data_IF_304430533655
#
_entry.id   IF_304430533655
#
_cell.length_a   1.000
_cell.length_b   1.000
_cell.length_c   1.000
_cell.angle_alpha   90.00
_cell.angle_beta   90.00
_cell.angle_gamma   90.00
#
_symmetry.space_group_name_H-M   'P 1'
#
loop_
_entity.id
_entity.type
_entity.pdbx_description
1 polymer ?
#
# COMPACT_ATOMS: atom_id res chain seq x y z
N UNK A 1 11.65 2.56 -12.02
CA UNK A 1 10.55 2.47 -12.87
C UNK A 1 9.29 2.85 -11.38
N UNK A 2 8.46 3.78 -11.59
CA UNK A 2 7.61 3.89 -10.83
C UNK A 2 6.55 2.94 -10.19
N UNK A 3 6.40 2.91 -9.12
CA UNK A 3 5.13 1.35 -8.86
C UNK A 3 3.86 2.69 -8.14
N UNK A 4 3.87 3.55 -8.06
CA UNK A 4 2.42 4.36 -7.47
C UNK A 4 2.14 5.28 -8.38
N UNK A 5 1.26 5.77 -9.12
CA UNK A 5 0.54 6.71 -9.39
C UNK A 5 -0.21 7.61 -8.73
N UNK A 6 0.62 9.03 -8.46
CA UNK A 6 -0.13 9.51 -7.50
C UNK A 6 -0.94 10.78 -8.50
N UNK A 7 -1.69 11.44 -7.76
CA UNK A 7 -3.15 12.50 -8.31
C UNK A 7 -3.46 13.07 -7.22
N UNK A 8 -3.10 14.30 -7.15
CA UNK A 8 -3.53 15.19 -6.17
C UNK A 8 -4.67 16.19 -6.97
N UNK A 9 -5.70 16.51 -5.84
CA UNK A 9 -6.57 17.12 -5.38
C UNK A 9 -6.38 18.33 -4.44
N UNK A 10 -7.53 19.43 -4.49
CA UNK A 10 -7.21 20.34 -3.60
C UNK A 10 -7.66 19.51 -1.97
N UNK A 11 -8.01 18.56 -2.01
CA UNK A 11 -8.84 17.98 -0.66
C UNK A 11 -8.14 16.61 -0.76
N UNK A 12 -7.86 16.15 -1.74
CA UNK A 12 -6.95 14.61 -1.55
C UNK A 12 -6.07 14.29 -2.50
N UNK A 13 -5.43 13.18 -1.96
CA UNK A 13 -4.60 12.61 -2.96
C UNK A 13 -4.81 10.64 -3.04
N UNK A 14 -5.14 10.57 -4.67
CA UNK A 14 -5.38 9.31 -4.67
C UNK A 14 -3.66 8.59 -5.07
N UNK A 15 -3.31 8.04 -4.58
CA UNK A 15 -2.35 6.70 -4.50
C UNK A 15 -2.79 5.31 -5.22
N UNK A 16 -2.34 5.52 -6.94
CA UNK A 16 -2.80 3.55 -7.33
C UNK A 16 -1.80 2.98 -7.20
N UNK A 17 -1.54 1.83 -6.72
CA UNK A 17 -0.81 0.79 -6.80
C UNK A 17 -0.55 0.25 -8.23
N UNK A 18 0.72 0.59 -8.96
CA UNK A 18 0.72 0.21 -9.74
C UNK A 18 1.63 -0.50 -10.61
N UNK A 19 1.79 -1.87 -10.38
CA UNK A 19 2.71 -3.37 -10.87
C UNK A 19 1.97 -4.00 -11.37
N UNK A 20 0.78 -3.92 -12.10
CA UNK A 20 -0.51 -4.58 -12.50
C UNK A 20 0.39 -6.24 -13.47
N UNK A 21 1.48 -6.55 -13.53
CA UNK A 21 2.28 -7.52 -14.69
C UNK A 21 3.06 -8.18 -12.91
N UNK A 22 2.70 -7.83 -11.28
CA UNK A 22 2.98 -8.42 -10.03
C UNK A 22 2.02 -8.46 -9.51
N UNK A 23 0.73 -8.09 -10.55
CA UNK A 23 -0.60 -7.92 -9.43
C UNK A 23 -0.41 -6.95 -7.97
N UNK A 24 0.29 -6.12 -8.36
CA UNK A 24 0.48 -4.95 -7.26
C UNK A 24 1.04 -5.44 -6.13
N UNK A 25 2.38 -6.49 -5.77
CA UNK A 25 3.04 -7.46 -5.36
C UNK A 25 3.69 -5.97 -4.37
N UNK A 26 3.75 -5.60 -3.03
CA UNK A 26 4.85 -4.69 -2.31
C UNK A 26 6.51 -5.26 -2.83
N UNK A 27 6.93 -4.43 -2.97
CA UNK A 27 8.37 -4.12 -3.04
C UNK A 27 9.02 -3.00 -2.18
N UNK A 28 10.43 -3.23 -2.25
CA UNK A 28 11.32 -2.28 -1.21
C UNK A 28 10.49 -0.65 -2.20
N UNK A 29 10.90 -0.59 -2.79
CA UNK A 29 10.61 0.47 -4.16
C UNK A 29 8.94 1.34 -3.94
N UNK A 30 7.96 0.67 -3.87
CA UNK A 30 6.82 0.81 -3.19
C UNK A 30 6.82 1.01 -1.71
N UNK A 31 7.39 0.72 -1.00
CA UNK A 31 7.60 1.30 0.51
C UNK A 31 8.18 2.40 0.45
N UNK A 32 9.52 2.91 -0.10
CA UNK A 32 10.26 3.55 -0.61
C UNK A 32 8.79 5.05 -1.14
N UNK A 33 8.35 4.80 -1.78
CA UNK A 33 7.43 5.55 -2.54
C UNK A 33 6.22 6.00 -1.51
N UNK A 34 6.27 4.94 -0.63
CA UNK A 34 4.57 5.18 -0.01
C UNK A 34 5.03 5.79 0.96
N UNK A 35 6.48 5.79 1.63
CA UNK A 35 7.19 6.64 2.43
C UNK A 35 7.15 7.66 2.13
N UNK A 36 7.47 8.39 0.67
CA UNK A 36 7.36 9.94 0.21
C UNK A 36 6.03 10.80 0.33
N UNK A 37 5.45 9.75 -0.16
CA UNK A 37 3.40 10.21 0.21
C UNK A 37 2.86 10.46 1.34
N UNK A 38 3.41 9.65 1.90
CA UNK A 38 3.49 10.34 3.93
C UNK A 38 4.37 11.17 4.44
N UNK A 39 5.82 11.94 3.96
CA UNK A 39 5.64 12.61 4.21
C UNK A 39 5.18 14.08 3.53
N UNK A 40 4.69 14.16 2.49
CA UNK A 40 4.76 15.14 1.57
C UNK A 40 3.11 15.31 2.44
N UNK A 41 2.27 14.03 2.84
CA UNK A 41 0.82 14.21 3.81
C UNK A 41 0.66 15.03 5.06
N UNK A 42 2.03 14.23 5.51
CA UNK A 42 2.29 15.51 6.83
C UNK A 42 2.39 16.47 7.01
N UNK A 43 3.28 17.04 6.11
CA UNK A 43 3.23 18.51 5.91
C UNK A 43 2.15 19.32 5.50
N UNK A 44 1.47 18.83 4.47
CA UNK A 44 0.49 19.02 3.87
C UNK A 44 -1.01 18.25 4.14
N UNK A 45 -1.90 18.21 5.07
CA UNK A 45 -2.76 17.36 5.39
C UNK A 45 -4.20 17.32 4.44
N UNK A 46 -3.84 16.26 3.75
CA UNK A 46 -5.28 16.01 2.79
C UNK A 46 -5.70 14.57 2.69
N UNK A 47 -7.21 13.99 2.50
CA UNK A 47 -7.51 12.92 2.44
C UNK A 47 -6.48 11.88 1.74
N UNK A 48 -5.93 10.71 2.20
CA UNK A 48 -5.70 9.87 1.67
C UNK A 48 -6.31 9.20 0.97
N UNK A 49 -6.34 8.24 -0.30
CA UNK A 49 -7.39 7.62 -0.96
C UNK A 49 -6.07 6.23 -1.74
N UNK A 50 -6.05 5.14 -0.93
CA UNK A 50 -4.87 4.52 -1.64
C UNK A 50 -6.17 3.62 -2.64
N UNK A 51 -5.29 2.81 -3.53
CA UNK A 51 -6.37 1.59 -4.27
C UNK A 51 -5.19 0.89 -5.16
N UNK A 52 -5.47 -0.21 -6.10
CA UNK A 52 -5.08 -0.92 -7.06
C UNK A 52 -5.28 -0.63 -8.62
N UNK A 53 -4.07 -0.76 -9.23
CA UNK A 53 -4.50 -0.97 -11.02
C UNK A 53 -5.03 -2.33 -11.02
N UNK A 54 -5.66 -2.21 -12.41
CA UNK A 54 -5.88 -4.08 -12.92
C UNK A 54 -6.84 -4.35 -12.21
N UNK A 55 -7.51 -4.13 -11.42
CA UNK A 55 -8.67 -4.58 -10.53
C UNK A 55 -7.85 -5.62 -9.30
N UNK A 56 -7.41 -5.46 -8.79
CA UNK A 56 -6.29 -5.67 -7.95
C UNK A 56 -5.78 -4.83 -6.96
N UNK A 57 -5.87 -4.80 -5.56
CA UNK A 57 -5.56 -3.85 -4.94
C UNK A 57 -3.80 -4.15 -4.89
N UNK A 58 -3.63 -5.14 -4.10
CA UNK A 58 -2.66 -5.59 -3.75
C UNK A 58 -2.20 -7.33 -3.36
N UNK A 59 -1.32 -7.72 -3.78
CA UNK A 59 -1.05 -9.54 -4.00
C UNK A 59 -0.38 -9.97 -2.47
N UNK A 60 0.16 -9.21 -1.55
CA UNK A 60 1.54 -9.28 -0.68
C UNK A 60 2.33 -8.93 -1.06
N UNK A 61 3.56 -9.32 -0.21
CA UNK A 61 5.11 -8.96 -0.54
C UNK A 61 5.86 -9.82 -1.72
N UNK A 62 6.49 -8.78 -2.47
CA UNK A 62 6.70 -9.39 -3.42
C UNK A 62 7.97 -10.67 -3.56
N UNK A 63 7.54 -12.07 -3.61
CA UNK A 63 7.82 -13.03 -3.27
C UNK A 63 9.85 -13.04 -4.08
N UNK A 64 9.72 -12.78 -4.81
CA UNK A 64 11.24 -12.49 -5.55
C UNK A 64 12.79 -12.08 -4.80
N UNK A 65 11.91 -10.38 -3.88
CA UNK A 65 12.40 -10.03 -3.28
C UNK A 65 12.77 -10.77 -2.24
N UNK A 66 11.41 -11.20 -1.37
CA UNK A 66 11.47 -11.85 -0.32
C UNK A 66 12.48 -12.96 -0.30
N UNK A 67 13.21 -13.77 -1.30
CA UNK A 67 13.76 -14.62 -1.25
C UNK A 67 14.82 -14.08 -1.89
N UNK A 68 15.64 -12.95 -2.33
CA UNK A 68 16.86 -12.25 -1.91
C UNK A 68 17.04 -12.08 -0.99
N UNK A 69 16.08 -11.89 0.22
CA UNK A 69 16.53 -10.97 1.72
C UNK A 69 17.40 -11.87 2.69
N UNK A 70 18.39 -11.25 2.96
CA UNK A 70 19.19 -11.84 3.96
C UNK A 70 18.26 -11.85 5.21
N UNK A 71 19.17 -12.78 6.57
CA UNK A 71 18.54 -13.31 7.79
C UNK A 71 18.80 -11.58 8.09
N UNK A 72 20.14 -10.59 8.30
CA UNK A 72 20.05 -9.41 8.71
C UNK A 72 18.56 -8.38 8.19
N UNK A 73 18.27 -8.68 7.17
CA UNK A 73 17.31 -7.67 6.32
C UNK A 73 15.68 -8.07 6.76
N UNK A 74 16.01 -9.11 7.08
CA UNK A 74 14.25 -10.06 7.92
C UNK A 74 14.88 -8.92 9.71
N UNK A 75 15.60 -8.59 9.73
CA UNK A 75 15.81 -7.71 11.73
C UNK A 75 15.50 -5.99 11.15
N UNK A 76 15.31 -5.83 9.87
CA UNK A 76 14.87 -4.21 9.44
C UNK A 76 13.83 -4.70 9.05
N UNK A 77 12.87 -4.61 9.66
CA UNK A 77 11.16 -5.21 9.23
C UNK A 77 10.75 -3.57 8.38
N UNK A 78 11.49 -3.33 6.98
CA UNK A 78 11.08 -2.01 6.62
C UNK A 78 9.23 -1.57 6.11
N UNK A 79 9.34 -3.25 6.11
CA UNK A 79 7.27 -3.13 5.75
C UNK A 79 6.35 -2.95 6.75
N UNK A 80 7.46 -3.54 7.92
CA UNK A 80 5.97 -2.94 9.39
C UNK A 80 5.70 -1.53 9.43
N UNK A 81 6.56 -0.74 9.11
CA UNK A 81 7.17 0.87 9.59
C UNK A 81 6.10 1.85 8.84
N UNK A 82 5.73 1.87 7.02
CA UNK A 82 5.03 1.66 6.36
C UNK A 82 3.67 1.95 7.21
N UNK A 83 3.29 0.92 6.87
CA UNK A 83 2.01 0.30 7.29
C UNK A 83 1.79 0.95 8.83
N UNK A 84 2.25 0.79 9.69
CA UNK A 84 2.47 2.18 10.85
C UNK A 84 2.40 3.60 10.54
N UNK A 85 2.78 4.05 10.16
CA UNK A 85 3.10 5.21 9.87
C UNK A 85 1.68 5.83 8.94
N UNK A 86 0.99 4.58 8.13
CA UNK A 86 -0.31 5.44 7.55
C UNK A 86 -1.25 5.23 7.97
N UNK A 87 -1.10 4.35 8.91
CA UNK A 87 -2.52 4.21 10.36
C UNK A 87 -1.87 5.71 11.26
N UNK A 88 -0.66 6.24 11.59
CA UNK A 88 -0.42 7.28 12.22
C UNK A 88 -0.61 9.12 11.69
N UNK A 89 -0.90 8.47 10.44
CA UNK A 89 -1.51 9.78 9.55
C UNK A 89 -2.37 11.17 10.40
N UNK A 90 -1.80 12.03 10.29
CA UNK A 90 -3.02 13.23 11.19
C UNK A 90 -4.57 13.04 10.13
N UNK A 91 -4.82 12.27 9.25
CA UNK A 91 -5.97 13.16 8.58
C UNK A 91 -6.23 11.29 8.16
N UNK A 92 -7.49 11.20 7.62
CA UNK A 92 -8.42 10.38 7.08
C UNK A 92 -7.42 9.25 5.66
N UNK A 93 -7.41 7.95 6.35
CA UNK A 93 -6.79 7.40 5.21
C UNK A 93 -7.96 6.83 4.96
N UNK A 94 -8.24 5.98 3.49
CA UNK A 94 -8.91 5.46 3.24
C UNK A 94 -8.59 4.35 1.64
N UNK A 95 -8.70 3.15 1.67
CA UNK A 95 -8.61 1.75 1.30
C UNK A 95 -9.95 1.26 0.37
N UNK A 96 -9.71 1.71 -1.13
CA UNK A 96 -10.84 1.69 -2.14
C UNK A 96 -10.17 0.30 -2.57
N UNK A 97 -10.82 -0.57 -2.50
CA UNK A 97 -10.22 -2.21 -2.57
C UNK A 97 -10.92 -2.76 -3.84
N UNK A 98 -10.63 -3.28 -5.08
CA UNK A 98 -10.98 -4.43 -5.88
C UNK A 98 -10.33 -5.48 -6.26
N UNK A 99 -10.87 -6.76 -6.20
CA UNK A 99 -10.44 -7.58 -6.67
C UNK A 99 -9.49 -8.47 -4.64
N UNK A 100 -8.49 -8.43 -5.20
CA UNK A 100 -7.13 -8.91 -4.07
C UNK A 100 -6.61 -8.39 -3.08
N UNK A 101 -6.65 -8.33 -2.13
CA UNK A 101 -6.03 -7.26 -0.75
C UNK A 101 -5.45 -9.06 -0.14
N UNK A 102 -4.58 -9.59 -0.25
CA UNK A 102 -3.71 -10.87 -0.04
C UNK A 102 -2.25 -10.13 1.30
N UNK A 103 -2.73 -10.95 2.11
CA UNK A 103 -1.25 -10.92 2.77
C UNK A 103 -1.05 -9.36 3.40
N UNK A 104 0.82 -8.52 2.91
CA UNK A 104 1.01 -7.94 2.76
C UNK A 104 -0.37 -6.29 2.38
N UNK A 105 -0.40 -6.70 1.02
CA UNK A 105 -1.48 -6.19 0.47
C UNK A 105 -2.90 -6.02 1.64
N UNK A 106 -3.40 -6.89 2.13
CA UNK A 106 -4.53 -6.59 3.53
C UNK A 106 -4.21 -5.92 4.64
N UNK A 107 -2.40 -6.37 5.12
CA UNK A 107 -1.71 -5.09 6.24
C UNK A 107 -1.99 -3.78 5.67
N UNK A 108 -1.70 -3.56 4.45
CA UNK A 108 -1.63 -2.09 4.23
C UNK A 108 -3.21 -1.34 4.23
N UNK A 109 -4.26 -2.67 3.69
CA UNK A 109 -5.98 -2.38 3.88
C UNK A 109 -6.16 -2.01 4.99
N UNK A 110 -5.36 -2.86 6.04
CA UNK A 110 -6.05 -2.58 7.31
C UNK A 110 -5.44 -1.53 8.12
N UNK A 111 -3.87 -0.92 7.64
CA UNK A 111 -3.58 0.51 8.03
C UNK A 111 -4.40 1.48 7.53
N UNK A 112 -5.47 1.51 7.00
CA UNK A 112 -6.51 2.71 6.50
C UNK A 112 -7.48 2.83 7.84
N UNK A 113 -7.64 3.97 7.62
CA UNK A 113 -9.11 4.06 8.65
C UNK A 113 -10.59 3.56 7.90
N UNK A 114 -10.98 3.64 6.45
CA UNK A 114 -11.81 2.84 6.11
C UNK A 114 -11.46 1.91 4.78
N UNK A 115 -12.27 1.17 4.94
CA UNK A 115 -12.23 -0.05 3.50
C UNK A 115 -13.09 0.01 2.90
N UNK A 116 -13.63 0.06 1.73
CA UNK A 116 -14.33 0.52 0.69
C UNK A 116 -14.13 -0.89 -0.05
N UNK A 117 -15.38 -1.89 -0.20
CA UNK A 117 -14.72 -2.94 -0.69
C UNK A 117 -15.63 -2.70 -2.39
N UNK A 118 -15.48 -3.51 -3.54
CA UNK A 118 -16.27 -3.90 -4.47
C UNK A 118 -16.97 -5.18 -4.26
N UNK A 119 -17.98 -6.00 -4.02
CA UNK A 119 -18.46 -7.42 -4.26
C UNK A 119 -17.26 -8.45 -4.66
N UNK A 120 -16.50 -8.07 -5.33
CA UNK A 120 -15.02 -8.83 -5.92
C UNK A 120 -13.99 -9.13 -5.04
N UNK A 121 -14.21 -8.31 -3.94
CA UNK A 121 -13.10 -8.37 -3.18
C UNK A 121 -13.36 -10.00 -2.34
N UNK A 122 -11.82 -10.05 -2.55
CA UNK A 122 -11.01 -11.28 -1.31
C UNK A 122 -10.01 -10.77 -0.55
N UNK A 123 -10.13 -10.65 0.52
CA UNK A 123 -9.26 -10.37 1.64
C UNK A 123 -8.87 -11.38 2.62
N UNK A 124 -7.80 -10.73 3.10
CA UNK A 124 -6.90 -12.78 3.89
C UNK A 124 -5.38 -12.80 3.95
N UNK A 125 -4.82 -13.50 5.21
CA UNK A 125 -3.51 -13.67 5.14
C UNK A 125 -3.41 -15.39 5.15
N UNK A 126 -2.82 -15.42 3.73
CA UNK A 126 -2.47 -16.79 3.20
C UNK A 126 -1.42 -17.40 3.75
N UNK A 127 -0.52 -16.80 4.56
CA UNK A 127 1.11 -17.12 4.49
C UNK A 127 0.27 -17.85 6.15
#
# INVERSE_FOLDING_TARGET
METLRVAEAADRVVVTLDRPERRNAIDQRMVDELHEVCEALERDPRILVLTGSDGVFASGADIAELRERTAVDARHAINATIFTRIAELPMPVIAALDGYALGGGAELAYAADFRLGTPRLRVGNPE
#
